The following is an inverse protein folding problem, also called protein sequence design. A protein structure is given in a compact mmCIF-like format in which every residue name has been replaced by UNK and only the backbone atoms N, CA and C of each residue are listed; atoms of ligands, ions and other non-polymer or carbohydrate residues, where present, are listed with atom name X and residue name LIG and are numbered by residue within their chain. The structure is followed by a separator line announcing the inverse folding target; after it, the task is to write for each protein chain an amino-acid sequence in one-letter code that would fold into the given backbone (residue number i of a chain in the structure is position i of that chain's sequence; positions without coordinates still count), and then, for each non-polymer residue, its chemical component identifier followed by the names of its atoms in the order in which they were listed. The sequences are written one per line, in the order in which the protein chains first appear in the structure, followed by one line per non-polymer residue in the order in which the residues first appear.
data_IF_156983529603
#
_entry.id   IF_156983529603
#
_cell.length_a   1.000
_cell.length_b   1.000
_cell.length_c   1.000
_cell.angle_alpha   90.00
_cell.angle_beta   90.00
_cell.angle_gamma   90.00
#
_symmetry.space_group_name_H-M   'P 1'
#
loop_
_entity.id
_entity.type
_entity.pdbx_description
1 polymer ?
#
# COMPACT_ATOMS: atom_id res chain seq x y z
N UNK A 1 -8.61 -4.89 11.17
CA UNK A 1 -7.59 -3.55 10.64
C UNK A 1 -5.60 -3.71 10.87
N UNK A 2 -5.00 -3.68 10.05
CA UNK A 2 -3.23 -4.05 10.71
C UNK A 2 -3.01 -2.90 10.44
N UNK A 3 -1.80 -2.15 10.85
CA UNK A 3 -1.15 -0.86 11.24
C UNK A 3 0.41 -1.55 10.71
N UNK A 4 1.14 -0.70 9.75
CA UNK A 4 2.51 -1.08 8.94
C UNK A 4 3.13 0.04 9.29
N UNK A 5 4.63 0.08 9.84
CA UNK A 5 5.62 1.41 9.53
C UNK A 5 6.37 0.96 8.71
N UNK A 6 6.85 2.08 7.27
CA UNK A 6 7.55 1.72 6.96
C UNK A 6 8.47 2.84 6.76
N UNK A 7 9.75 2.56 7.39
CA UNK A 7 10.77 3.69 7.28
C UNK A 7 12.18 3.45 6.00
N UNK A 8 12.20 4.15 5.20
CA UNK A 8 13.39 4.60 4.71
C UNK A 8 14.22 5.51 4.88
N UNK A 9 15.38 5.92 3.94
CA UNK A 9 16.41 6.91 4.97
C UNK A 9 15.70 8.30 4.66
N UNK A 10 14.56 8.57 3.43
CA UNK A 10 14.58 9.93 3.60
C UNK A 10 12.44 10.11 3.93
N UNK A 11 11.96 8.85 4.16
CA UNK A 11 11.06 8.85 4.34
C UNK A 11 10.25 7.94 5.31
N UNK A 12 8.93 8.12 6.11
CA UNK A 12 8.41 7.36 7.28
C UNK A 12 7.00 6.99 6.74
N UNK A 13 6.28 6.17 6.89
CA UNK A 13 5.35 6.28 6.99
C UNK A 13 4.67 5.48 7.64
N UNK A 14 2.88 5.59 8.61
CA UNK A 14 2.07 4.52 8.88
C UNK A 14 1.38 3.83 7.58
N UNK A 15 1.50 2.78 7.40
CA UNK A 15 -0.02 2.45 6.52
C UNK A 15 -1.17 1.56 7.38
N UNK A 16 -2.28 2.06 6.75
CA UNK A 16 -3.20 1.48 7.66
C UNK A 16 -4.08 0.56 6.73
N UNK A 17 -3.95 -1.36 6.88
CA UNK A 17 -4.62 -2.19 6.11
C UNK A 17 -5.67 -2.32 6.33
N UNK A 18 -6.94 -2.46 5.65
CA UNK A 18 -8.18 -2.90 6.12
C UNK A 18 -8.40 -4.06 4.86
N UNK A 19 -8.87 -5.53 5.09
CA UNK A 19 -9.13 -6.31 4.41
C UNK A 19 -10.44 -6.84 4.72
N UNK A 20 -11.43 -6.75 3.83
CA UNK A 20 -13.13 -6.86 3.54
C UNK A 20 -12.92 -8.15 3.21
N UNK A 21 -13.37 -9.36 3.94
CA UNK A 21 -13.31 -10.67 3.44
C UNK A 21 -14.63 -10.73 2.68
N UNK A 22 -15.59 -10.26 3.52
CA UNK A 22 -16.98 -10.72 2.54
C UNK A 22 -17.17 -9.98 1.44
N UNK A 23 -16.62 -8.58 1.13
CA UNK A 23 -16.75 -8.15 0.04
C UNK A 23 -15.60 -7.76 -1.32
N UNK A 24 -14.37 -8.43 -0.64
CA UNK A 24 -13.88 -9.32 -1.18
C UNK A 24 -12.43 -7.97 -1.54
N UNK A 25 -12.16 -7.15 -1.02
CA UNK A 25 -11.43 -6.14 -0.55
C UNK A 25 -10.63 -5.63 -0.27
N UNK A 26 -9.47 -4.52 -0.38
CA UNK A 26 -8.62 -4.52 0.95
C UNK A 26 -8.44 -2.94 0.52
N UNK A 27 -8.41 -2.01 1.45
CA UNK A 27 -8.36 -1.10 1.68
C UNK A 27 -7.05 -0.71 2.50
N UNK A 28 -6.34 0.13 1.37
CA UNK A 28 -4.76 0.84 1.90
C UNK A 28 -4.98 2.43 2.17
N UNK A 29 -4.61 2.67 3.34
CA UNK A 29 -4.44 4.19 3.69
C UNK A 29 -2.96 4.89 4.15
N UNK A 30 -2.59 5.66 3.76
CA UNK A 30 -1.66 6.84 4.37
C UNK A 30 -1.64 7.83 4.86
N UNK A 31 -2.32 8.29 6.15
CA UNK A 31 -2.44 9.00 6.55
C UNK A 31 -2.40 10.66 6.51
N UNK A 32 -0.69 10.55 6.57
CA UNK A 32 0.01 11.23 6.19
C UNK A 32 0.43 11.81 5.61
N UNK A 33 0.24 10.98 4.08
CA UNK A 33 -0.15 11.88 2.41
C UNK A 33 -1.65 12.22 2.14
N UNK A 34 -2.64 11.73 2.95
CA UNK A 34 -3.90 12.48 2.88
C UNK A 34 -4.79 11.33 1.95
N UNK A 35 -4.06 10.06 1.78
CA UNK A 35 -3.95 9.08 0.65
C UNK A 35 -4.67 7.79 0.92
N UNK A 36 -5.90 7.56 0.13
CA UNK A 36 -6.06 6.01 0.33
C UNK A 36 -6.49 5.55 -0.87
N UNK A 37 -6.66 4.10 -1.44
CA UNK A 37 -7.25 3.22 -2.10
C UNK A 37 -7.95 2.07 -1.98
N UNK A 38 -8.77 1.88 -2.49
CA UNK A 38 -9.45 0.60 -2.34
C UNK A 38 -9.15 -0.35 -3.63
N UNK A 39 -8.68 -1.57 -3.60
CA UNK A 39 -8.31 -2.79 -4.65
C UNK A 39 -9.37 -3.50 -4.28
N UNK A 40 -9.14 -4.53 -5.36
CA UNK A 40 -10.00 -5.60 -5.19
C UNK A 40 -8.89 -6.82 -4.76
N UNK A 41 -9.39 -7.36 -3.99
CA UNK A 41 -8.77 -8.94 -3.35
C UNK A 41 -8.07 -10.24 -4.49
N UNK A 42 -8.56 -9.81 -5.67
CA UNK A 42 -8.27 -10.75 -6.80
C UNK A 42 -6.98 -10.03 -7.14
N UNK A 43 -6.76 -8.69 -6.96
CA UNK A 43 -4.79 -8.22 -7.41
C UNK A 43 -3.68 -8.87 -6.26
N UNK A 44 -2.56 -9.37 -6.84
CA UNK A 44 -1.45 -9.49 -6.65
C UNK A 44 -0.14 -9.58 -7.13
N UNK A 45 0.54 -9.99 -6.13
CA UNK A 45 2.01 -9.70 -6.54
C UNK A 45 2.77 -8.75 -7.60
N UNK A 46 3.18 -8.91 -9.01
CA UNK A 46 3.65 -7.51 -9.55
C UNK A 46 2.40 -6.40 -9.83
N UNK A 47 1.36 -7.39 -10.60
CA UNK A 47 0.19 -6.48 -10.61
C UNK A 47 -0.65 -5.50 -9.03
N UNK A 48 -0.07 -5.99 -8.21
CA UNK A 48 -0.58 -5.51 -7.31
C UNK A 48 0.33 -4.51 -6.88
N UNK A 49 1.81 -4.60 -6.80
CA UNK A 49 2.74 -3.66 -6.95
C UNK A 49 3.15 -2.43 -7.61
N UNK A 50 2.62 -2.94 -9.22
CA UNK A 50 2.61 -1.91 -10.17
C UNK A 50 1.50 -1.09 -10.16
N UNK A 51 0.55 -1.47 -9.71
CA UNK A 51 -1.10 -0.41 -9.70
C UNK A 51 -0.68 0.54 -8.07
N UNK A 52 -0.11 -0.02 -7.02
CA UNK A 52 0.18 0.49 -5.70
C UNK A 52 1.32 1.91 -6.13
N UNK A 53 2.49 1.44 -7.11
CA UNK A 53 3.42 2.01 -7.54
C UNK A 53 2.95 3.46 -8.45
N UNK A 54 1.78 3.08 -9.39
CA UNK A 54 0.93 3.97 -10.09
C UNK A 54 0.32 4.69 -9.10
N UNK A 55 -0.39 4.40 -8.15
CA UNK A 55 -0.59 5.79 -7.75
C UNK A 55 -0.06 6.49 -6.01
N UNK A 56 1.05 5.61 -6.29
CA UNK A 56 1.97 6.38 -4.90
C UNK A 56 2.84 7.59 -5.79
N UNK A 57 3.61 7.44 -6.87
CA UNK A 57 4.16 8.33 -7.59
C UNK A 57 4.03 9.31 -7.90
N UNK A 58 2.43 9.67 -7.48
CA UNK A 58 1.73 10.85 -7.54
C UNK A 58 1.85 12.08 -6.21
N UNK A 59 2.36 10.88 -5.26
CA UNK A 59 1.96 11.87 -3.92
C UNK A 59 3.34 11.80 -3.16
N UNK A 60 4.20 11.11 -3.67
CA UNK A 60 5.90 10.63 -2.93
C UNK A 60 6.66 10.55 -4.06
N UNK A 61 7.92 10.93 -3.59
CA UNK A 61 9.10 10.42 -4.90
C UNK A 61 8.75 9.01 -5.46
N UNK A 62 9.39 9.04 -6.65
CA UNK A 62 9.05 7.90 -6.98
C UNK A 62 10.06 6.52 -6.37
N UNK A 63 11.42 6.76 -5.80
CA UNK A 63 12.29 5.64 -5.35
C UNK A 63 11.41 5.12 -4.05
N UNK A 64 10.55 6.48 -3.56
CA UNK A 64 10.01 5.70 -2.28
C UNK A 64 8.67 5.27 -2.28
N UNK A 65 7.78 5.47 -3.71
CA UNK A 65 6.81 5.52 -4.27
C UNK A 65 7.02 3.67 -4.44
N UNK A 66 8.16 3.19 -4.68
CA UNK A 66 8.44 1.88 -5.54
C UNK A 66 8.94 0.81 -4.48
N UNK A 67 9.30 1.48 -3.21
CA UNK A 67 9.52 0.80 -2.29
C UNK A 67 8.51 0.46 -1.53
N UNK A 68 7.41 1.31 -0.99
CA UNK A 68 6.34 1.26 -0.25
C UNK A 68 5.47 0.50 -0.69
N UNK A 69 5.26 0.09 -2.28
CA UNK A 69 4.26 -0.81 -3.25
C UNK A 69 5.00 -1.58 -2.96
N UNK A 70 6.10 -1.92 -2.99
CA UNK A 70 6.84 -3.20 -2.45
C UNK A 70 6.87 -3.73 -1.40
N UNK A 71 6.49 -3.01 -0.17
CA UNK A 71 6.28 -3.29 1.30
C UNK A 71 4.46 -3.91 1.34
N UNK A 72 3.74 -2.59 0.78
CA UNK A 72 2.67 -3.28 0.92
C UNK A 72 1.90 -4.52 0.45
N UNK A 73 2.87 -4.45 -0.73
CA UNK A 73 2.37 -5.70 -1.46
C UNK A 73 3.03 -7.08 -0.34
N UNK A 74 3.74 -6.85 -0.59
CA UNK A 74 4.36 -8.10 0.62
C UNK A 74 2.95 -8.01 2.21
N UNK A 75 3.30 -6.81 2.80
CA UNK A 75 2.16 -7.10 3.96
C UNK A 75 1.03 -7.66 3.34
N UNK A 76 0.27 -7.94 2.41
CA UNK A 76 -0.70 -7.89 1.80
C UNK A 76 -1.14 -9.65 1.65
N UNK A 77 0.33 -9.82 1.10
CA UNK A 77 0.13 -11.37 1.14
C UNK A 77 0.79 -12.17 2.42
N UNK A 78 0.87 -11.27 3.54
CA UNK A 78 1.32 -11.75 5.05
C UNK A 78 -0.45 -12.05 5.55
N UNK A 79 -1.59 -11.44 5.09
CA UNK A 79 -2.84 -11.56 5.66
C UNK A 79 -3.75 -12.96 5.62
#
# INVERSE_FOLDING_TARGET
MKIRESHSENYSAKVWLYHNQKEQYIVVSIPDLYWSIQIEDTLYGEELTEHLFVHLFNVIDEEEAQILALRITRWIQEV
#
